data_IF_450768978920
#
_entry.id   IF_450768978920
#
_cell.length_a   1.000
_cell.length_b   1.000
_cell.length_c   1.000
_cell.angle_alpha   90.00
_cell.angle_beta   90.00
_cell.angle_gamma   90.00
#
_symmetry.space_group_name_H-M   'P 1'
#
loop_
_entity.id
_entity.type
_entity.pdbx_description
1 polymer ?
#
# COMPACT_ATOMS: atom_id res chain seq x y z
N UNK A 1 15.97 5.57 -15.06
CA UNK A 1 14.66 4.99 -14.12
C UNK A 1 16.12 4.16 -13.32
N UNK A 2 15.77 5.08 -11.94
CA UNK A 2 16.60 4.42 -10.98
C UNK A 2 16.10 2.72 -10.47
N UNK A 3 16.73 1.72 -10.49
CA UNK A 3 16.48 0.52 -10.37
C UNK A 3 15.78 0.77 -8.64
N UNK A 4 15.01 -0.01 -8.40
CA UNK A 4 14.10 -0.44 -7.67
C UNK A 4 14.76 -1.11 -6.37
N UNK A 5 15.68 -0.83 -5.60
CA UNK A 5 16.32 -1.67 -4.60
C UNK A 5 15.25 -2.33 -3.81
N UNK A 6 14.73 -3.36 -3.39
CA UNK A 6 14.43 -4.68 -3.33
C UNK A 6 14.63 -5.10 -1.62
N UNK A 7 14.49 -4.54 -0.52
CA UNK A 7 14.66 -5.32 0.82
C UNK A 7 13.82 -6.22 1.33
N UNK A 8 14.57 -7.71 1.26
CA UNK A 8 13.65 -8.60 2.02
C UNK A 8 13.61 -8.54 3.77
N UNK A 9 12.53 -8.36 4.19
CA UNK A 9 12.41 -9.17 5.74
C UNK A 9 12.30 -9.85 5.64
N UNK A 10 12.63 -10.87 6.61
CA UNK A 10 12.25 -12.48 6.85
C UNK A 10 10.94 -12.62 7.88
N UNK A 11 10.86 -11.71 8.58
CA UNK A 11 9.91 -11.67 9.39
C UNK A 11 9.39 -10.46 10.03
N UNK A 12 7.82 -10.40 9.51
CA UNK A 12 6.58 -9.30 10.61
C UNK A 12 5.93 -10.11 10.84
N UNK A 13 5.58 -9.15 12.68
CA UNK A 13 4.00 -9.75 13.26
C UNK A 13 3.32 -9.01 13.72
N UNK A 14 2.55 -8.02 13.12
CA UNK A 14 1.57 -7.71 13.57
C UNK A 14 0.97 -7.93 14.86
N UNK A 15 0.61 -6.52 16.22
CA UNK A 15 -0.09 -6.77 16.95
C UNK A 15 -0.93 -5.50 16.98
N UNK A 16 -2.32 -5.44 17.63
CA UNK A 16 -3.06 -4.06 17.31
C UNK A 16 -1.93 -2.94 18.08
N UNK A 17 -1.55 -2.90 18.55
CA UNK A 17 -0.74 -1.86 19.61
C UNK A 17 0.77 -1.50 18.72
N UNK A 18 1.66 -2.62 18.00
CA UNK A 18 3.13 -2.50 17.78
C UNK A 18 3.46 -3.53 16.45
N UNK A 19 4.26 -3.58 15.76
CA UNK A 19 4.70 -4.83 15.44
C UNK A 19 5.90 -4.99 15.90
N UNK A 20 6.60 -6.54 14.92
CA UNK A 20 7.77 -7.32 15.29
C UNK A 20 8.76 -7.49 14.27
N UNK A 21 9.38 -6.00 13.94
CA UNK A 21 10.31 -6.65 12.78
C UNK A 21 11.67 -6.90 12.33
N UNK A 22 11.70 -8.32 12.09
CA UNK A 22 13.38 -8.54 12.66
C UNK A 22 13.55 -8.95 14.11
N UNK A 23 12.65 -9.09 14.67
CA UNK A 23 12.78 -9.47 16.17
C UNK A 23 12.64 -8.00 17.22
N UNK A 24 12.66 -6.73 16.29
CA UNK A 24 12.56 -5.17 16.85
C UNK A 24 11.25 -5.04 17.00
N UNK A 25 10.94 -4.22 18.02
CA UNK A 25 9.43 -3.77 18.46
C UNK A 25 9.66 -2.21 17.27
N UNK A 26 8.88 -2.08 17.43
CA UNK A 26 7.79 -0.85 16.11
C UNK A 26 6.96 -0.46 16.35
N UNK A 27 6.96 0.94 16.42
CA UNK A 27 5.32 1.47 16.66
C UNK A 27 4.07 1.52 15.02
N UNK A 28 3.50 1.59 15.31
CA UNK A 28 2.63 1.26 13.82
C UNK A 28 1.49 2.80 14.10
N UNK A 29 1.30 3.02 12.62
CA UNK A 29 -0.07 3.97 12.66
C UNK A 29 -0.89 3.05 11.70
N UNK A 30 -1.86 3.25 11.73
CA UNK A 30 -3.04 2.15 10.88
C UNK A 30 -3.56 2.90 10.05
N UNK A 31 -4.07 2.29 8.79
CA UNK A 31 -4.84 2.92 7.75
C UNK A 31 -5.64 1.74 7.42
N UNK A 32 -6.25 1.76 6.75
CA UNK A 32 -7.39 1.29 6.50
C UNK A 32 -7.14 -0.38 5.65
N UNK A 33 -5.87 -0.38 4.91
CA UNK A 33 -5.54 -1.04 3.82
C UNK A 33 -3.46 -1.35 4.21
N UNK A 34 -3.02 -0.34 4.73
CA UNK A 34 -2.04 -0.72 5.37
C UNK A 34 -1.64 0.20 6.87
N UNK A 35 -0.28 -0.30 6.94
CA UNK A 35 0.33 0.20 8.32
C UNK A 35 1.70 0.53 7.86
N UNK A 36 1.38 1.55 8.88
CA UNK A 36 2.76 2.67 8.51
C UNK A 36 3.78 2.62 9.85
N UNK A 37 4.83 2.25 9.61
CA UNK A 37 6.06 2.28 11.16
C UNK A 37 6.87 3.28 10.79
N UNK A 38 6.61 4.41 11.36
CA UNK A 38 7.46 5.42 11.08
C UNK A 38 9.16 5.59 11.60
N UNK A 39 9.06 4.36 12.71
CA UNK A 39 10.62 4.21 12.49
C UNK A 39 11.60 3.68 11.87
N UNK A 40 11.22 2.76 11.60
CA UNK A 40 11.72 1.88 10.19
C UNK A 40 11.13 2.79 8.67
N UNK A 41 10.63 3.70 8.70
CA UNK A 41 9.92 4.18 7.81
C UNK A 41 9.46 3.44 6.50
N UNK A 42 8.53 2.66 6.88
CA UNK A 42 7.95 1.35 6.25
C UNK A 42 6.79 1.02 6.25
N UNK A 43 5.41 1.40 4.77
CA UNK A 43 4.62 1.44 4.78
C UNK A 43 3.74 -0.21 4.05
N UNK A 44 3.64 -1.09 4.84
CA UNK A 44 3.38 -2.73 4.14
C UNK A 44 1.79 -3.01 4.13
N UNK A 45 1.79 -3.17 3.70
CA UNK A 45 0.18 -3.34 3.13
C UNK A 45 -0.65 -4.48 3.96
N UNK A 46 -1.85 -4.55 4.25
CA UNK A 46 -2.63 -5.71 5.18
C UNK A 46 -2.58 -6.63 4.08
N UNK A 47 -2.56 -8.10 4.48
CA UNK A 47 -2.29 -9.19 3.57
C UNK A 47 -3.19 -10.47 4.43
N UNK A 48 -3.28 -10.94 3.48
CA UNK A 48 -3.70 -12.39 3.78
C UNK A 48 -3.99 -12.98 2.72
N UNK A 49 -3.15 -13.87 2.95
CA UNK A 49 -2.60 -15.51 1.77
C UNK A 49 -1.75 -14.61 0.45
N UNK A 50 -1.55 -13.31 0.63
CA UNK A 50 -0.67 -12.95 0.03
C UNK A 50 -1.69 -12.03 -0.97
N UNK A 51 -2.79 -11.50 -0.61
CA UNK A 51 -3.84 -10.90 -1.11
C UNK A 51 -4.26 -9.39 -0.92
N UNK A 52 -4.45 -8.18 -1.00
CA UNK A 52 -4.68 -7.36 -0.04
C UNK A 52 -5.42 -7.48 1.06
N UNK A 53 -6.09 -7.03 1.94
CA UNK A 53 -6.98 -6.86 2.88
C UNK A 53 -7.09 -5.86 3.28
N UNK A 54 -8.10 -5.33 4.23
CA UNK A 54 -8.64 -3.62 4.93
C UNK A 54 -9.16 -4.61 6.35
N UNK A 55 -9.06 -3.66 7.12
CA UNK A 55 -9.37 -3.86 8.37
C UNK A 55 -10.33 -2.27 9.17
N UNK A 56 -10.74 -2.00 7.75
CA UNK A 56 -11.78 -0.97 7.90
C UNK A 56 -13.08 -1.42 8.68
N UNK A 57 -13.37 -0.88 10.33
CA UNK A 57 -14.58 -1.48 10.71
C UNK A 57 -16.01 -1.75 9.95
N UNK A 58 -16.05 -0.80 8.63
CA UNK A 58 -17.36 -1.17 8.03
C UNK A 58 -16.88 -1.73 6.20
N UNK A 59 -15.93 -2.64 6.52
CA UNK A 59 -15.03 -3.81 5.44
C UNK A 59 -16.24 -5.12 5.66
N UNK A 60 -16.34 -5.28 4.58
CA UNK A 60 -17.55 -7.19 4.25
C UNK A 60 -16.18 -7.56 4.81
N UNK A 61 -16.60 -8.70 5.46
CA UNK A 61 -15.80 -9.84 5.84
C UNK A 61 -15.13 -10.78 4.26
N UNK A 62 -14.03 -11.15 4.50
CA UNK A 62 -13.34 -11.71 3.63
C UNK A 62 -14.13 -12.81 2.80
N UNK A 63 -14.31 -13.36 4.07
CA UNK A 63 -15.04 -14.88 3.43
C UNK A 63 -15.92 -14.98 2.98
N UNK A 64 -17.03 -13.74 3.69
CA UNK A 64 -18.69 -13.61 2.96
C UNK A 64 -17.99 -13.26 1.50
N UNK A 65 -17.22 -12.39 0.97
CA UNK A 65 -17.07 -11.75 -0.37
C UNK A 65 -16.36 -12.71 -1.06
N UNK A 66 -15.50 -13.39 -0.74
CA UNK A 66 -14.99 -14.61 -1.66
C UNK A 66 -15.56 -15.49 -1.47
N UNK A 67 -16.69 -15.98 -0.93
CA UNK A 67 -17.58 -17.14 -1.15
C UNK A 67 -18.73 -17.03 -1.82
N UNK A 68 -18.83 -15.73 -2.16
CA UNK A 68 -19.87 -15.27 -3.10
C UNK A 68 -21.35 -14.79 -2.03
N UNK A 69 -21.31 -14.88 -1.12
CA UNK A 69 -21.78 -14.76 0.12
C UNK A 69 -22.64 -13.53 0.80
N UNK A 70 -21.52 -12.15 -0.10
CA UNK A 70 -21.71 -11.00 0.09
C UNK A 70 -22.53 -10.52 -0.67
N UNK A 71 -24.45 -9.95 -0.87
CA UNK A 71 -25.07 -9.51 -1.49
C UNK A 71 -25.06 -7.88 -1.70
N UNK A 72 -24.63 -7.42 -0.55
CA UNK A 72 -24.46 -5.78 -0.95
C UNK A 72 -23.71 -5.23 -2.39
N UNK A 73 -24.09 -3.88 -2.45
CA UNK A 73 -24.09 -3.15 -3.66
C UNK A 73 -22.33 -3.33 -3.24
N UNK A 74 -21.57 -3.60 -4.62
CA UNK A 74 -20.71 -3.30 -4.69
C UNK A 74 -19.26 -4.57 -4.05
N UNK A 75 -20.32 -5.68 -3.99
CA UNK A 75 -19.63 -6.72 -3.12
C UNK A 75 -18.39 -7.18 -4.85
N UNK A 76 -18.81 -7.04 -5.43
CA UNK A 76 -17.74 -6.93 -6.55
C UNK A 76 -16.22 -6.29 -6.62
N UNK A 77 -16.58 -5.08 -6.48
CA UNK A 77 -15.54 -4.56 -5.89
C UNK A 77 -14.44 -5.28 -4.85
N UNK A 78 -15.21 -4.89 -4.11
CA UNK A 78 -14.50 -5.73 -2.64
C UNK A 78 -14.35 -7.25 -2.88
N UNK A 79 -14.66 -8.23 -3.87
CA UNK A 79 -14.31 -8.86 -4.90
C UNK A 79 -12.57 -8.92 -5.19
N UNK A 80 -12.88 -8.05 -6.59
CA UNK A 80 -11.53 -7.51 -6.44
C UNK A 80 -10.85 -7.08 -6.18
N UNK A 81 -10.83 -6.02 -4.83
CA UNK A 81 -9.46 -5.34 -3.88
C UNK A 81 -9.25 -7.04 -3.21
N UNK A 82 -9.84 -7.70 -2.73
CA UNK A 82 -9.82 -9.33 -1.98
C UNK A 82 -8.85 -9.93 -2.70
N UNK A 83 -9.46 -10.10 -4.18
CA UNK A 83 -8.31 -10.96 -5.10
C UNK A 83 -7.07 -10.52 -5.58
N UNK A 84 -6.60 -9.40 -5.46
CA UNK A 84 -5.71 -7.90 -5.78
C UNK A 84 -4.58 -8.87 -5.10
N UNK A 85 -3.05 -9.09 -5.65
CA UNK A 85 -2.20 -9.66 -5.22
C UNK A 85 -1.31 -8.37 -4.25
N UNK A 86 -0.86 -8.47 -3.22
CA UNK A 86 -0.30 -7.49 -2.55
C UNK A 86 0.99 -6.83 -3.34
N UNK A 87 2.00 -7.92 -3.97
CA UNK A 87 3.11 -7.42 -5.09
C UNK A 87 2.67 -6.41 -6.21
N UNK A 88 1.35 -7.27 -6.53
CA UNK A 88 0.70 -5.74 -7.57
C UNK A 88 0.53 -4.51 -7.22
N UNK A 89 -0.37 -4.76 -6.07
CA UNK A 89 -0.64 -3.21 -5.22
C UNK A 89 0.69 -2.25 -4.68
N UNK A 90 1.59 -3.03 -4.22
CA UNK A 90 3.02 -1.84 -3.71
C UNK A 90 3.79 -1.86 -5.20
N UNK A 91 3.61 -2.46 -6.26
CA UNK A 91 4.37 -1.94 -7.61
C UNK A 91 3.57 -0.85 -8.21
N UNK A 92 1.61 -0.74 -8.01
CA UNK A 92 1.36 0.06 -8.07
C UNK A 92 1.74 1.79 -7.62
N UNK A 93 1.65 1.26 -6.20
CA UNK A 93 2.20 2.13 -5.28
C UNK A 93 2.99 2.82 -5.59
N UNK A 94 4.43 1.70 -5.85
CA UNK A 94 5.71 2.74 -6.34
C UNK A 94 5.89 3.70 -7.45
N UNK A 95 5.04 3.11 -8.46
CA UNK A 95 5.16 3.66 -9.79
C UNK A 95 4.63 5.48 -9.45
N UNK A 96 2.98 5.16 -8.73
CA UNK A 96 2.24 6.19 -8.23
C UNK A 96 3.41 6.86 -7.39
N UNK A 97 3.94 6.97 -6.25
CA UNK A 97 4.96 7.67 -5.69
C UNK A 97 5.91 8.18 -6.24
N UNK A 98 6.53 7.24 -7.04
CA UNK A 98 7.56 7.73 -7.85
C UNK A 98 7.03 9.18 -8.79
N UNK A 99 6.05 9.01 -9.30
CA UNK A 99 5.41 10.01 -10.00
C UNK A 99 5.13 11.57 -9.11
N UNK A 100 4.29 10.97 -7.72
CA UNK A 100 4.21 12.18 -7.35
C UNK A 100 5.25 12.87 -6.36
N UNK A 101 6.26 12.33 -6.31
CA UNK A 101 7.50 12.81 -5.89
C UNK A 101 8.37 13.85 -6.49
N UNK A 102 7.92 13.01 -7.77
CA UNK A 102 9.04 13.85 -9.01
C UNK A 102 8.35 15.00 -9.21
N UNK A 103 6.52 15.46 -9.39
CA UNK A 103 5.94 16.28 -9.33
C UNK A 103 5.63 17.16 -7.97
N UNK A 104 6.43 16.90 -7.07
CA UNK A 104 6.34 17.62 -5.85
C UNK A 104 5.06 17.16 -4.89
N UNK A 105 4.32 16.54 -5.15
CA UNK A 105 3.02 16.38 -4.35
C UNK A 105 3.30 15.26 -3.78
N UNK A 106 4.49 14.34 -3.77
CA UNK A 106 4.26 12.91 -2.44
C UNK A 106 5.62 12.86 -2.06
N UNK A 107 5.60 11.59 -0.79
CA UNK A 107 6.58 11.67 -0.13
C UNK A 107 7.74 10.80 -1.26
N UNK A 108 9.26 11.08 -0.48
CA UNK A 108 10.22 10.39 -1.76
C UNK A 108 9.88 8.86 -1.10
N UNK A 109 10.39 8.30 -2.26
CA UNK A 109 9.67 6.63 -2.10
C UNK A 109 11.39 5.61 -2.13
N UNK A 110 12.02 6.05 -1.17
CA UNK A 110 13.47 5.36 -0.66
C UNK A 110 13.65 3.82 -1.39
N UNK A 111 12.55 3.41 -1.15
CA UNK A 111 13.02 1.53 -1.47
C UNK A 111 11.29 0.39 -1.79
N UNK A 112 11.77 -0.54 -2.29
CA UNK A 112 10.84 -1.45 -1.81
C UNK A 112 11.21 -2.36 -0.86
N UNK A 113 10.10 -2.98 -0.59
CA UNK A 113 10.11 -4.17 0.79
C UNK A 113 8.98 -5.22 0.17
N UNK A 114 9.85 -6.49 0.63
CA UNK A 114 9.42 -7.56 0.59
C UNK A 114 9.07 -8.36 2.02
N UNK A 115 8.57 -9.46 2.65
CA UNK A 115 8.33 -9.91 3.98
C UNK A 115 8.34 -11.24 3.33
N UNK A 116 8.68 -12.57 3.79
CA UNK A 116 8.48 -13.73 3.82
C UNK A 116 7.56 -14.74 4.59
N UNK A 117 7.89 -13.91 5.81
CA UNK A 117 6.92 -14.70 7.31
C UNK A 117 6.24 -13.67 7.71
N UNK A 118 5.19 -13.10 7.40
CA UNK A 118 3.74 -11.80 7.52
C UNK A 118 2.97 -12.88 8.07
N UNK A 119 2.69 -12.29 9.39
CA UNK A 119 1.45 -13.00 10.60
C UNK A 119 1.20 -11.34 11.29
N UNK A 120 -0.29 -11.44 11.29
CA UNK A 120 -1.48 -10.49 11.56
C UNK A 120 -2.11 -10.66 12.54
N UNK A 121 -3.25 -9.27 13.59
CA UNK A 121 -3.77 -10.45 13.92
C UNK A 121 -5.33 -10.44 14.13
N UNK A 122 -5.10 -9.96 12.26
CA UNK A 122 -6.69 -10.21 11.72
C UNK A 122 -6.24 -11.13 10.91
N UNK A 123 -4.97 -11.91 10.69
CA UNK A 123 -5.10 -13.57 9.68
C UNK A 123 -4.61 -14.55 10.80
N UNK A 124 -5.23 -15.87 10.41
CA UNK A 124 -4.63 -16.92 11.64
C UNK A 124 -3.33 -17.48 10.86
N UNK A 125 -2.93 -17.27 9.67
CA UNK A 125 -1.90 -17.68 8.80
C UNK A 125 -0.71 -16.69 8.37
N UNK A 126 0.38 -17.57 8.44
CA UNK A 126 1.77 -17.26 7.35
C UNK A 126 1.40 -17.06 5.97
N UNK A 127 1.27 -15.59 5.90
CA UNK A 127 1.86 -15.17 4.44
C UNK A 127 3.16 -14.79 3.80
N UNK A 128 3.00 -13.80 2.55
CA UNK A 128 3.75 -12.98 2.09
C UNK A 128 3.29 -11.46 2.34
N UNK A 129 3.98 -10.67 2.81
CA UNK A 129 3.67 -9.33 2.33
C UNK A 129 4.05 -8.23 1.13
N UNK A 130 3.87 -7.18 1.14
CA UNK A 130 5.22 -6.34 0.32
C UNK A 130 4.56 -5.01 1.21
N UNK A 131 5.57 -3.50 0.61
CA UNK A 131 5.37 -1.99 0.84
C UNK A 131 6.77 -1.52 0.00
N UNK A 132 6.66 0.08 0.95
CA UNK A 132 7.30 0.83 0.63
C UNK A 132 7.90 1.15 1.38
N UNK A 133 9.51 1.72 1.05
CA UNK A 133 9.98 2.65 2.20
C UNK A 133 9.76 4.32 1.52
N UNK A 134 8.79 4.59 2.56
CA UNK A 134 8.57 5.92 2.43
C UNK A 134 9.07 7.35 3.20
N UNK A 135 9.59 8.24 2.82
CA UNK A 135 10.19 9.61 4.15
C UNK A 135 8.66 9.59 4.62
N UNK A 136 9.30 10.34 5.70
CA UNK A 136 7.78 10.70 6.77
C UNK A 136 7.55 12.16 6.45
N UNK A 137 6.41 12.19 5.94
CA UNK A 137 6.11 13.50 5.67
C UNK A 137 5.70 14.42 6.89
N UNK A 138 5.48 13.74 7.90
CA UNK A 138 5.34 14.66 8.99
C UNK A 138 6.62 15.80 9.17
N UNK A 139 7.89 15.48 8.45
CA UNK A 139 9.17 15.79 8.70
C UNK A 139 9.26 16.98 7.35
N UNK A 140 8.00 17.04 6.19
CA UNK A 140 8.16 17.90 5.46
C UNK A 140 7.66 19.49 5.78
N UNK A 141 8.09 20.64 5.25
CA UNK A 141 7.13 21.96 5.16
C UNK A 141 6.18 21.70 4.63
N UNK A 142 4.97 22.69 5.49
CA UNK A 142 4.17 22.73 5.01
C UNK A 142 3.95 22.92 3.06
N UNK A 143 2.78 22.85 2.63
CA UNK A 143 2.30 23.44 1.54
C UNK A 143 1.00 23.39 1.01
N UNK A 144 0.48 23.85 0.19
CA UNK A 144 -0.91 23.86 -0.60
C UNK A 144 -1.20 22.40 -0.88
N UNK A 145 -2.62 21.81 -0.23
CA UNK A 145 -3.18 20.72 -0.96
C UNK A 145 -2.47 20.59 -2.43
N UNK A 146 -2.61 19.28 -2.54
CA UNK A 146 -2.47 19.02 -4.23
C UNK A 146 -3.39 18.95 -4.43
N UNK A 147 -4.02 19.38 -6.05
CA UNK A 147 -5.75 19.36 -6.37
C UNK A 147 -5.37 18.03 -7.37
N UNK A 148 -7.03 17.85 -7.68
CA UNK A 148 -6.89 16.91 -8.39
C UNK A 148 -5.97 17.22 -10.04
N UNK A 149 -5.82 18.24 -10.53
CA UNK A 149 -5.37 18.55 -11.72
C UNK A 149 -3.88 17.93 -11.94
N UNK A 150 -3.29 18.46 -10.52
CA UNK A 150 -2.17 18.06 -10.00
C UNK A 150 -1.48 16.54 -10.13
N UNK A 151 -2.69 15.72 -9.59
CA UNK A 151 -2.42 14.40 -9.60
C UNK A 151 -2.59 13.51 -10.95
N UNK A 152 -3.64 14.43 -12.09
CA UNK A 152 -3.72 13.84 -13.20
C UNK A 152 -2.19 14.38 -13.99
N UNK A 153 -1.76 16.00 -13.63
CA UNK A 153 -0.97 15.70 -14.40
C UNK A 153 0.32 14.82 -14.01
N UNK A 154 0.89 14.66 -12.87
CA UNK A 154 1.49 13.76 -12.35
C UNK A 154 1.26 12.09 -12.86
N UNK A 155 0.47 11.87 -13.93
CA UNK A 155 -0.03 10.47 -14.58
C UNK A 155 -0.57 9.51 -13.57
N UNK A 156 -1.80 10.30 -12.56
CA UNK A 156 -2.59 9.45 -11.53
C UNK A 156 -3.87 9.39 -12.07
N UNK A 157 -4.56 8.39 -12.19
CA UNK A 157 -5.76 8.51 -12.01
C UNK A 157 -6.72 8.47 -10.36
N UNK A 158 -7.10 9.26 -10.16
CA UNK A 158 -7.02 9.08 -8.65
C UNK A 158 -8.62 8.37 -8.47
N UNK A 159 -8.83 7.64 -7.33
CA UNK A 159 -9.80 7.00 -7.37
C UNK A 159 -11.12 7.55 -7.24
N UNK A 160 -12.02 6.91 -7.70
CA UNK A 160 -13.76 7.40 -7.55
C UNK A 160 -14.40 8.14 -5.86
N UNK A 161 -13.50 7.83 -5.23
CA UNK A 161 -13.60 8.52 -3.64
C UNK A 161 -13.10 9.64 -3.56
N UNK A 162 -11.78 10.26 -4.32
CA UNK A 162 -11.02 11.30 -4.14
C UNK A 162 -10.22 10.83 -2.87
N UNK A 163 -9.90 9.85 -2.23
CA UNK A 163 -9.21 9.80 -1.08
C UNK A 163 -7.85 10.68 -0.52
N UNK A 164 -7.40 10.02 -1.99
CA UNK A 164 -5.84 10.49 -2.05
C UNK A 164 -5.48 12.06 -1.78
N UNK A 165 -6.79 13.01 -2.45
CA UNK A 165 -7.16 14.66 -2.16
C UNK A 165 -7.63 14.71 -0.68
N UNK A 166 -8.06 13.69 -0.22
CA UNK A 166 -9.08 14.54 1.37
C UNK A 166 -7.47 14.00 2.83
N UNK A 167 -7.01 12.56 2.48
CA UNK A 167 -5.88 12.49 3.28
C UNK A 167 -4.62 12.54 2.95
N UNK A 168 -4.38 14.07 3.00
CA UNK A 168 -3.23 14.98 3.05
C UNK A 168 -2.39 14.92 4.14
N UNK A 169 -0.97 15.17 4.13
CA UNK A 169 -0.40 15.55 5.64
C UNK A 169 0.68 15.93 4.68
N UNK A 170 0.47 17.80 5.44
CA UNK A 170 1.04 19.06 5.39
C UNK A 170 1.19 18.98 4.01
N UNK A 171 -0.23 18.81 3.09
CA UNK A 171 -0.48 18.98 1.28
C UNK A 171 0.67 18.48 0.71
N UNK A 172 0.72 17.34 1.30
CA UNK A 172 1.26 15.99 0.22
C UNK A 172 0.71 14.83 0.17
N UNK A 173 0.27 14.20 -0.89
CA UNK A 173 -0.45 12.69 -0.86
C UNK A 173 -0.12 11.86 0.30
N UNK A 174 -0.43 10.97 1.33
CA UNK A 174 0.00 10.29 1.97
C UNK A 174 -0.65 8.88 1.73
N UNK A 175 -2.19 8.72 1.12
CA UNK A 175 -2.45 7.46 0.79
C UNK A 175 -2.84 7.32 -0.45
N UNK A 176 -3.06 5.95 -1.02
CA UNK A 176 -3.31 6.21 -2.31
C UNK A 176 -4.33 4.73 -2.35
N UNK A 177 -4.65 4.13 -1.38
CA UNK A 177 -5.22 2.52 -1.25
C UNK A 177 -6.61 3.09 -0.62
N UNK A 178 -7.27 2.67 -1.26
CA UNK A 178 -8.53 2.76 -0.97
C UNK A 178 -9.52 1.29 -2.42
N UNK A 179 -10.88 0.84 -2.01
CA UNK A 179 -11.81 0.10 -2.35
C UNK A 179 -11.17 0.40 -3.91
N UNK A 180 -11.48 0.98 -4.59
CA UNK A 180 -11.20 1.65 -6.23
C UNK A 180 -10.43 2.48 -6.32
N UNK A 181 -9.04 2.05 -5.97
CA UNK A 181 -7.51 2.96 -5.53
C UNK A 181 -7.23 3.20 -6.39
N UNK A 182 -6.16 5.03 -6.63
CA UNK A 182 -5.71 5.41 -7.48
C UNK A 182 -5.07 4.32 -8.39
N UNK A 183 -4.89 4.68 -9.57
CA UNK A 183 -3.89 3.86 -10.65
C UNK A 183 -3.33 5.12 -11.37
N UNK A 184 -1.57 4.20 -11.60
CA UNK A 184 -1.13 4.84 -12.33
C UNK A 184 -1.51 4.99 -14.05
N UNK A 185 -1.58 6.25 -14.46
CA UNK A 185 -1.65 6.22 -16.23
C UNK A 185 -1.41 5.97 -16.88
N UNK A 186 -1.33 4.73 -17.76
CA UNK A 186 -0.17 3.57 -18.58
C UNK A 186 0.87 3.31 -18.16
N UNK A 187 0.83 3.37 -16.75
CA UNK A 187 1.77 2.72 -15.97
C UNK A 187 2.03 0.88 -15.52
N UNK A 188 1.15 0.26 -16.98
CA UNK A 188 0.92 -1.36 -16.90
C UNK A 188 2.69 -1.97 -16.99
N UNK A 189 3.59 -1.28 -17.75
CA UNK A 189 4.84 -1.74 -17.89
C UNK A 189 5.65 -1.97 -17.02
N UNK A 190 5.40 -0.65 -16.45
CA UNK A 190 6.17 -0.23 -15.26
C UNK A 190 5.72 -0.89 -13.64
N UNK A 191 4.63 -0.82 -13.98
CA UNK A 191 4.08 -2.08 -12.52
C UNK A 191 4.37 -3.34 -12.66
N UNK A 192 4.20 -3.85 -13.92
CA UNK A 192 4.60 -5.18 -14.02
C UNK A 192 6.39 -5.35 -13.84
N UNK A 193 7.26 -4.52 -14.55
CA UNK A 193 8.71 -4.70 -13.96
C UNK A 193 8.76 -4.42 -12.30
N UNK A 194 8.14 -3.37 -11.40
CA UNK A 194 8.49 -3.78 -10.24
C UNK A 194 7.87 -5.04 -9.55
N UNK A 195 6.85 -5.44 -9.96
CA UNK A 195 5.41 -6.91 -9.74
C UNK A 195 6.80 -8.09 -9.56
N UNK A 196 7.66 -7.73 -11.28
CA UNK A 196 8.40 -9.11 -11.45
C UNK A 196 9.54 -9.30 -10.57
N UNK A 197 10.38 -7.70 -10.00
CA UNK A 197 11.39 -7.55 -9.24
C UNK A 197 11.27 -8.04 -7.71
N UNK A 198 9.99 -7.52 -7.27
CA UNK A 198 9.41 -8.27 -6.00
C UNK A 198 8.93 -10.05 -5.99
N UNK A 199 8.86 -10.34 -7.19
CA UNK A 199 8.55 -11.86 -7.17
C UNK A 199 9.64 -11.88 -6.81
N UNK A 200 10.83 -12.06 -7.90
CA UNK A 200 12.34 -12.47 -7.37
C UNK A 200 12.83 -12.22 -6.42
N UNK A 201 12.66 -11.09 -5.89
CA UNK A 201 13.49 -11.31 -4.38
C UNK A 201 12.87 -12.11 -3.37
N UNK A 202 11.42 -12.60 -3.51
CA UNK A 202 10.94 -13.68 -2.61
C UNK A 202 11.46 -14.94 -3.37
N UNK A 203 12.08 -15.23 -4.33
CA UNK A 203 12.50 -16.58 -4.83
C UNK A 203 11.07 -17.40 -5.87
N UNK A 204 10.10 -16.27 -6.22
CA UNK A 204 9.16 -16.35 -6.77
C UNK A 204 9.14 -16.35 -8.53
#
# INVERSE_FOLDING_TARGET
MVEARVEVIDRVRLWPSHAMVSGRPARVKWGAWAVYLPGPQIKLMHAVAGQQHCIYHKAPKREEVLGGFDTRNGAEDWARAFSTPVLRRVAENWVMFTRLHAAGLGPEPMGLVVVRDYRSFFSRGRSITAGLRLADLTKYPEKTPATEGELRAAGILPDRSRASLREQIRGYVSDLNNLHGAMPEGGDAEVARVEAALSQALGR
#
